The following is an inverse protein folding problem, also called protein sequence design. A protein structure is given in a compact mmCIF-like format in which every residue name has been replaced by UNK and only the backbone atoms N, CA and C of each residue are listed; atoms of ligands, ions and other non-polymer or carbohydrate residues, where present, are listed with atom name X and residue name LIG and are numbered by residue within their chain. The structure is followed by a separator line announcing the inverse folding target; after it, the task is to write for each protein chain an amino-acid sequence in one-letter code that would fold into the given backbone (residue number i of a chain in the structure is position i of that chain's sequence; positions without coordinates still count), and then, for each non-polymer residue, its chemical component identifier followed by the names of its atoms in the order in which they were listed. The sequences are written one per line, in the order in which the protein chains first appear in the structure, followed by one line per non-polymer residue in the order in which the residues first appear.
data_IF_464189950969
#
_entry.id   IF_464189950969
#
_cell.length_a   1.000
_cell.length_b   1.000
_cell.length_c   1.000
_cell.angle_alpha   90.00
_cell.angle_beta   90.00
_cell.angle_gamma   90.00
#
_symmetry.space_group_name_H-M   'P 1'
#
loop_
_entity.id
_entity.type
_entity.pdbx_description
1 polymer ?
#
# COMPACT_ATOMS: atom_id res chain seq x y z
N UNK A 1 -22.20 -15.31 0.95
CA UNK A 1 -21.11 -14.52 1.68
C UNK A 1 -20.46 -13.77 0.89
N UNK A 2 -20.52 -12.34 1.51
CA UNK A 2 -19.81 -11.84 1.03
C UNK A 2 -18.49 -11.55 0.63
N UNK A 3 -17.78 -11.50 -0.40
CA UNK A 3 -16.21 -11.35 -0.45
C UNK A 3 -15.49 -10.33 0.30
N UNK A 4 -14.39 -10.22 0.36
CA UNK A 4 -13.44 -9.33 0.73
C UNK A 4 -13.65 -7.75 0.12
N UNK A 5 -13.70 -8.21 -1.47
CA UNK A 5 -14.43 -6.82 -2.05
C UNK A 5 -15.43 -6.16 -2.23
N UNK A 6 -16.26 -6.65 -1.87
CA UNK A 6 -17.41 -6.18 -1.94
C UNK A 6 -17.60 -5.65 -0.69
N UNK A 7 -17.24 -6.17 0.28
CA UNK A 7 -16.96 -5.77 1.64
C UNK A 7 -16.50 -4.47 2.21
N UNK A 8 -15.58 -4.33 1.07
CA UNK A 8 -14.55 -3.01 1.08
C UNK A 8 -14.81 -2.07 0.18
N UNK A 9 -15.64 -2.71 -0.29
CA UNK A 9 -15.85 -1.18 -1.79
C UNK A 9 -16.02 -0.04 -1.43
N UNK A 10 -17.00 0.39 -0.25
CA UNK A 10 -17.16 1.74 0.12
C UNK A 10 -15.85 2.21 0.25
N UNK A 11 -15.10 1.72 0.85
CA UNK A 11 -13.96 2.04 1.86
C UNK A 11 -12.56 2.32 0.13
N UNK A 12 -12.83 1.43 -0.24
CA UNK A 12 -12.13 1.39 -1.72
C UNK A 12 -12.44 2.40 -2.75
N UNK A 13 -13.42 2.90 -2.78
CA UNK A 13 -14.24 4.13 -3.26
C UNK A 13 -13.56 5.15 -2.53
N UNK A 14 -13.70 5.31 -1.60
CA UNK A 14 -13.45 6.46 -0.74
C UNK A 14 -11.82 6.86 -0.63
N UNK A 15 -10.76 5.99 -0.26
CA UNK A 15 -9.16 5.99 -1.14
C UNK A 15 -8.97 6.44 -2.74
N UNK A 16 -9.79 5.75 -3.18
CA UNK A 16 -9.78 6.60 -4.98
C UNK A 16 -9.57 7.96 -4.81
N UNK A 17 -10.85 8.43 -4.19
CA UNK A 17 -11.07 9.43 -4.24
C UNK A 17 -10.87 10.60 -3.01
N UNK A 18 -9.78 10.08 -2.23
CA UNK A 18 -8.85 10.75 -1.61
C UNK A 18 -8.39 12.11 -2.22
N UNK A 19 -7.73 13.15 -1.78
CA UNK A 19 -7.46 14.34 -2.52
C UNK A 19 -5.72 14.17 -2.52
N UNK A 20 -5.06 12.88 -1.73
CA UNK A 20 -3.64 12.85 -1.95
C UNK A 20 -3.72 11.34 -2.91
N UNK A 21 -4.52 10.40 -2.87
CA UNK A 21 -4.72 9.37 -3.94
C UNK A 21 -4.94 9.77 -5.19
N UNK A 22 -5.62 10.84 -5.54
CA UNK A 22 -5.90 11.08 -6.62
C UNK A 22 -4.64 12.40 -7.24
N UNK A 23 -3.92 12.54 -6.00
CA UNK A 23 -2.78 13.16 -6.37
C UNK A 23 -1.47 12.49 -7.45
N UNK A 24 -1.78 11.68 -6.40
CA UNK A 24 -0.88 10.52 -6.28
C UNK A 24 -1.07 9.86 -8.09
N UNK A 25 -2.13 9.03 -8.88
CA UNK A 25 -3.16 8.44 -9.80
C UNK A 25 -2.96 10.02 -10.75
N UNK A 26 -2.85 10.66 -10.86
CA UNK A 26 -2.96 12.05 -11.72
C UNK A 26 -1.21 12.33 -11.60
N UNK A 27 -0.29 12.06 -11.06
CA UNK A 27 1.09 12.38 -11.04
C UNK A 27 1.22 13.47 -10.83
N UNK A 28 0.46 14.07 -10.02
CA UNK A 28 0.81 15.54 -8.86
C UNK A 28 1.45 15.80 -7.70
N UNK A 29 1.90 14.55 -7.35
CA UNK A 29 2.36 14.52 -6.33
C UNK A 29 4.09 14.81 -6.03
N UNK A 30 4.51 15.93 -5.21
CA UNK A 30 5.99 16.31 -5.29
C UNK A 30 6.81 14.99 -4.64
N UNK A 31 8.20 14.88 -5.20
CA UNK A 31 9.27 14.40 -4.36
C UNK A 31 8.90 14.18 -2.87
N UNK A 32 8.90 15.57 -2.51
CA UNK A 32 8.57 15.33 -0.75
C UNK A 32 7.54 14.01 -0.15
N UNK A 33 6.38 14.73 -1.01
CA UNK A 33 5.11 13.76 -1.01
C UNK A 33 4.95 12.50 -0.96
N UNK A 34 6.01 12.18 -2.27
CA UNK A 34 6.29 10.65 -2.48
C UNK A 34 6.52 10.13 -1.61
N UNK A 35 8.15 10.50 -0.94
CA UNK A 35 9.19 10.37 0.05
C UNK A 35 8.32 10.13 1.33
N UNK A 36 7.96 10.74 1.61
CA UNK A 36 6.98 10.45 2.80
C UNK A 36 5.88 9.59 2.68
N UNK A 37 5.23 9.33 1.22
CA UNK A 37 3.96 8.00 1.36
C UNK A 37 5.01 7.03 1.04
N UNK A 38 5.99 6.56 0.74
CA UNK A 38 7.37 5.46 0.64
C UNK A 38 7.58 5.14 1.77
N UNK A 39 7.80 6.20 2.26
CA UNK A 39 8.39 5.87 4.14
C UNK A 39 7.19 5.56 5.12
N UNK A 40 5.69 5.66 4.62
CA UNK A 40 4.88 5.09 5.51
C UNK A 40 4.70 3.60 5.02
N UNK A 41 4.49 3.41 3.75
CA UNK A 41 4.26 2.23 3.38
C UNK A 41 5.50 1.45 3.52
N UNK A 42 6.82 1.68 3.77
CA UNK A 42 8.05 1.30 4.78
C UNK A 42 7.46 0.80 6.34
N UNK A 43 6.96 1.38 6.86
CA UNK A 43 6.43 1.24 7.98
C UNK A 43 5.65 -0.51 8.03
N UNK A 44 4.80 -0.16 7.01
CA UNK A 44 3.59 -1.57 7.48
C UNK A 44 4.16 -2.65 6.12
N UNK A 45 4.81 -2.28 5.54
CA UNK A 45 5.91 -3.61 4.86
C UNK A 45 6.93 -4.32 5.53
N UNK A 46 7.15 -3.33 6.74
CA UNK A 46 8.46 -4.06 7.70
C UNK A 46 7.73 -5.29 8.43
N UNK A 47 6.56 -5.19 8.97
CA UNK A 47 5.79 -5.89 9.93
C UNK A 47 4.53 -7.02 8.54
N UNK A 48 4.44 -6.59 7.70
CA UNK A 48 3.15 -6.77 7.16
C UNK A 48 4.34 -8.31 6.62
N UNK A 49 5.05 -7.90 5.81
CA UNK A 49 5.84 -8.69 4.79
C UNK A 49 6.57 -10.17 5.06
N UNK A 50 7.30 -9.83 6.26
CA UNK A 50 7.44 -10.13 7.51
C UNK A 50 6.59 -12.43 7.07
N UNK A 51 5.64 -12.42 7.33
CA UNK A 51 4.49 -13.27 6.99
C UNK A 51 4.05 -13.55 6.03
N UNK A 52 4.39 -13.46 4.71
CA UNK A 52 3.99 -13.25 3.36
C UNK A 52 5.50 -14.00 2.83
N UNK A 53 4.35 -14.68 1.38
CA UNK A 53 5.54 -15.38 0.75
C UNK A 53 6.60 -14.68 0.04
N UNK A 54 8.28 -14.88 -0.76
CA UNK A 54 8.68 -14.05 -0.93
C UNK A 54 8.09 -13.01 -2.49
N UNK A 55 7.39 -13.59 -2.91
CA UNK A 55 6.88 -12.69 -4.29
C UNK A 55 6.17 -11.63 -3.87
N UNK A 56 5.38 -11.19 -2.82
CA UNK A 56 4.95 -10.22 -2.34
C UNK A 56 6.00 -8.92 -1.10
N UNK A 57 6.92 -9.56 -0.68
CA UNK A 57 8.00 -8.85 -0.26
C UNK A 57 8.38 -7.54 -1.02
N UNK A 58 7.69 -6.24 -0.66
CA UNK A 58 8.08 -4.91 -0.96
C UNK A 58 9.08 -4.28 0.18
N UNK A 59 9.70 -5.20 0.69
CA UNK A 59 11.14 -4.26 1.81
C UNK A 59 11.79 -3.53 1.01
N UNK A 60 12.82 -4.44 0.03
CA UNK A 60 13.96 -4.25 -0.75
C UNK A 60 13.63 -3.20 -1.88
N UNK A 61 12.52 -3.10 -2.32
CA UNK A 61 12.00 -2.22 -3.41
C UNK A 61 11.84 -1.07 -2.87
N UNK A 62 11.19 -0.80 -1.59
CA UNK A 62 10.23 0.22 -1.10
C UNK A 62 12.10 0.79 -0.57
N UNK A 63 12.97 -0.18 0.06
CA UNK A 63 14.35 0.61 0.51
C UNK A 63 15.19 1.54 -0.69
N UNK A 64 15.04 0.65 -1.70
CA UNK A 64 15.63 1.32 -3.19
C UNK A 64 15.16 2.89 -3.42
N UNK A 65 13.79 2.37 -3.73
CA UNK A 65 13.21 3.30 -4.02
C UNK A 65 13.02 5.07 -3.21
N UNK A 66 13.23 4.33 -1.96
CA UNK A 66 13.42 5.94 -0.93
C UNK A 66 14.64 6.11 -1.34
N UNK A 67 15.98 5.02 -1.34
CA UNK A 67 17.65 5.72 -1.63
C UNK A 67 17.22 6.53 -3.03
N UNK A 68 16.90 6.14 -3.83
CA UNK A 68 16.92 7.07 -5.03
C UNK A 68 16.70 8.31 -5.11
N UNK A 69 15.43 8.83 -4.23
CA UNK A 69 15.01 10.25 -4.02
C UNK A 69 15.80 10.93 -3.13
N UNK A 70 17.03 10.44 -2.37
CA UNK A 70 17.98 11.11 -1.80
C UNK A 70 18.44 12.70 -2.42
N UNK A 71 18.59 13.65 -2.45
CA UNK A 71 18.83 14.11 -0.72
C UNK A 71 17.77 13.98 -0.15
N UNK A 72 16.16 14.02 -0.81
CA UNK A 72 14.89 13.61 -0.02
C UNK A 72 14.74 12.59 0.89
N UNK A 73 14.00 13.26 2.35
CA UNK A 73 13.74 12.00 3.30
C UNK A 73 12.79 12.09 3.46
N UNK A 74 12.35 10.53 3.18
CA UNK A 74 10.75 10.61 3.77
C UNK A 74 10.62 10.64 4.77
N UNK A 75 9.22 10.93 5.67
CA UNK A 75 8.80 11.10 6.93
C UNK A 75 7.56 10.45 7.09
N UNK A 76 7.98 8.82 7.42
CA UNK A 76 6.33 8.21 7.76
C UNK A 76 5.33 9.24 8.62
N UNK A 77 3.96 9.10 8.41
CA UNK A 77 2.68 8.80 8.95
C UNK A 77 3.09 8.27 10.32
N UNK A 78 2.44 8.80 11.19
CA UNK A 78 2.39 8.31 12.64
C UNK A 78 1.29 7.06 12.60
N UNK A 79 -0.04 7.27 11.67
CA UNK A 79 -1.36 6.63 11.62
C UNK A 79 -0.32 4.99 10.65
N UNK A 80 0.75 5.22 9.93
CA UNK A 80 1.39 3.68 9.31
C UNK A 80 1.97 3.51 10.81
N UNK A 81 2.88 3.81 11.36
CA UNK A 81 3.57 2.85 12.56
C UNK A 81 2.35 2.70 13.50
N UNK A 82 1.52 3.04 13.63
CA UNK A 82 0.34 2.78 14.61
C UNK A 82 -0.06 1.69 14.16
N UNK A 83 -0.57 1.29 12.84
CA UNK A 83 -1.36 0.08 11.55
C UNK A 83 -0.38 -1.12 11.83
N UNK A 84 0.76 -0.45 11.82
CA UNK A 84 1.66 -1.60 11.49
C UNK A 84 1.97 -2.47 12.77
N UNK A 85 1.73 -1.91 14.14
CA UNK A 85 1.76 -2.17 15.48
C UNK A 85 0.86 -3.15 15.70
N UNK A 86 -0.58 -2.66 14.86
CA UNK A 86 -1.56 -3.70 14.92
C UNK A 86 -1.75 -4.89 14.27
N UNK A 87 -0.72 -5.16 13.48
CA UNK A 87 -0.33 -6.43 12.99
C UNK A 87 -0.13 -7.62 13.59
N UNK A 88 -0.75 -7.63 14.76
CA UNK A 88 -0.65 -9.08 15.71
C UNK A 88 -0.89 -10.22 15.44
N UNK A 89 -2.44 -10.63 14.74
CA UNK A 89 -2.68 -12.14 14.29
C UNK A 89 -2.66 -12.11 13.07
N UNK A 90 -3.11 -13.31 12.76
CA UNK A 90 -2.71 -13.89 10.97
C UNK A 90 -3.96 -13.29 10.30
N UNK A 91 -5.23 -12.80 10.74
CA UNK A 91 -6.48 -12.83 9.91
C UNK A 91 -6.39 -11.23 10.16
N UNK A 92 -5.49 -10.47 10.81
CA UNK A 92 -5.57 -8.98 10.67
C UNK A 92 -4.28 -9.08 9.51
N UNK A 93 -3.26 -9.81 9.30
CA UNK A 93 -2.38 -9.74 8.86
C UNK A 93 -2.45 -10.15 6.80
N UNK A 94 -3.33 -11.53 6.76
CA UNK A 94 -4.63 -11.57 5.44
C UNK A 94 -4.96 -10.54 5.18
N UNK A 95 -6.04 -9.77 5.88
CA UNK A 95 -6.91 -8.81 5.49
C UNK A 95 -5.76 -7.66 5.19
N UNK A 96 -4.90 -7.21 5.85
CA UNK A 96 -3.87 -6.21 4.82
C UNK A 96 -3.37 -6.71 4.40
N UNK A 97 -2.53 -7.79 3.74
CA UNK A 97 -2.26 -8.49 2.70
C UNK A 97 -3.13 -8.26 1.47
N UNK A 98 -3.99 -8.23 1.75
CA UNK A 98 -5.04 -8.29 0.70
C UNK A 98 -5.46 -7.44 -0.17
N UNK A 99 -5.54 -6.03 1.08
CA UNK A 99 -5.60 -4.45 0.65
C UNK A 99 -4.22 -4.07 0.15
N UNK A 100 -3.21 -4.30 1.12
CA UNK A 100 -2.14 -3.40 0.08
C UNK A 100 -1.00 -4.15 -0.90
N UNK A 101 -1.67 -5.23 -0.80
CA UNK A 101 -0.69 -5.95 -2.31
C UNK A 101 -1.86 -5.64 -3.49
N UNK A 102 -3.17 -6.06 -3.13
CA UNK A 102 -3.99 -6.04 -4.46
C UNK A 102 -4.01 -4.54 -5.00
N UNK A 103 -3.81 -3.41 -3.90
CA UNK A 103 -3.91 -2.00 -4.77
C UNK A 103 -2.50 -1.98 -4.97
N UNK A 104 -0.98 -2.74 -4.69
CA UNK A 104 0.18 -2.35 -5.60
C UNK A 104 -0.17 -3.31 -7.07
N UNK A 105 -0.78 -4.32 -7.02
CA UNK A 105 -0.56 -5.38 -8.11
C UNK A 105 -1.92 -4.27 -9.14
N UNK A 106 -2.91 -3.70 -8.99
CA UNK A 106 -3.87 -3.06 -9.92
C UNK A 106 -3.86 -1.89 -9.54
N UNK A 107 -3.57 -1.05 -8.77
CA UNK A 107 -3.50 0.52 -8.67
C UNK A 107 -2.02 0.88 -8.99
N UNK A 108 -1.29 -0.07 -8.98
CA UNK A 108 0.09 0.15 -8.93
C UNK A 108 0.79 0.83 -10.77
N UNK A 109 -0.02 -0.09 -11.52
CA UNK A 109 0.48 0.46 -13.11
C UNK A 109 -0.01 1.92 -13.66
N UNK A 110 -1.05 2.10 -12.74
CA UNK A 110 -1.35 3.31 -13.48
C UNK A 110 -0.38 4.69 -12.64
N UNK A 111 0.02 4.37 -11.52
CA UNK A 111 0.90 5.17 -10.72
C UNK A 111 1.81 5.50 -11.56
N UNK A 112 2.54 4.17 -11.64
CA UNK A 112 3.73 3.93 -12.13
C UNK A 112 3.65 4.96 -13.87
N UNK A 113 2.66 5.00 -14.11
CA UNK A 113 2.56 5.17 -15.45
C UNK A 113 2.94 6.90 -15.28
N UNK A 114 2.17 7.21 -14.28
CA UNK A 114 2.17 8.78 -14.31
C UNK A 114 3.36 9.31 -13.50
N UNK A 115 4.49 8.52 -12.76
CA UNK A 115 5.17 9.13 -11.58
C UNK A 115 6.88 8.92 -12.52
N UNK A 116 6.68 7.71 -12.69
CA UNK A 116 8.04 7.21 -13.64
C UNK A 116 8.35 8.18 -14.46
N UNK A 117 8.10 8.76 -15.61
CA UNK A 117 8.25 9.66 -16.29
C UNK A 117 8.38 11.44 -15.92
N UNK A 118 8.45 11.38 -14.69
CA UNK A 118 9.04 12.75 -13.69
C UNK A 118 9.63 12.55 -12.62
N UNK A 119 10.50 11.21 -13.03
CA UNK A 119 11.83 11.19 -11.84
C UNK A 119 11.20 10.14 -10.46
N UNK A 120 10.05 9.95 -10.52
CA UNK A 120 9.62 9.45 -9.31
C UNK A 120 9.49 7.67 -9.06
N UNK A 121 10.76 7.54 -8.24
CA UNK A 121 10.83 5.65 -8.15
C UNK A 121 9.22 5.00 -7.74
N UNK A 122 9.52 4.11 -8.52
CA UNK A 122 8.34 3.00 -8.52
C UNK A 122 8.63 1.40 -8.47
N UNK A 123 9.56 1.42 -7.56
CA UNK A 123 10.33 -0.10 -7.74
C UNK A 123 9.14 -0.72 -6.98
N UNK A 124 8.75 -1.01 -5.90
CA UNK A 124 7.47 -1.38 -5.31
C UNK A 124 6.86 -1.58 -5.60
N UNK A 125 5.97 -0.95 -7.34
CA UNK A 125 4.95 -1.23 -7.47
C UNK A 125 5.15 -2.61 -9.36
N UNK A 126 6.68 -3.28 -9.24
CA UNK A 126 6.58 -4.21 -9.82
C UNK A 126 6.94 -5.36 -9.27
N UNK A 127 6.31 -6.06 -9.74
CA UNK A 127 6.23 -7.74 -8.80
C UNK A 127 7.10 -8.57 -9.82
N UNK A 128 8.30 -9.40 -10.01
CA UNK A 128 9.30 -10.02 -10.69
C UNK A 128 8.07 -11.11 -11.14
N UNK A 129 7.36 -11.80 -10.00
CA UNK A 129 6.62 -12.93 -10.21
C UNK A 129 5.09 -12.17 -9.60
N UNK A 130 4.47 -11.24 -10.79
CA UNK A 130 3.43 -10.77 -10.75
C UNK A 130 2.02 -11.75 -10.63
N UNK A 131 2.12 -12.94 -11.56
CA UNK A 131 1.13 -13.62 -11.38
C UNK A 131 1.08 -14.61 -10.23
N UNK A 132 1.38 -15.17 -9.94
CA UNK A 132 1.96 -16.14 -8.14
C UNK A 132 1.61 -14.61 -7.54
N UNK A 133 2.02 -13.48 -7.73
CA UNK A 133 1.44 -12.47 -6.18
C UNK A 133 0.08 -12.30 -6.70
N UNK A 134 -0.67 -12.32 -7.84
CA UNK A 134 -1.87 -11.91 -8.29
C UNK A 134 -2.65 -12.99 -7.66
N UNK A 135 -2.53 -14.29 -7.86
CA UNK A 135 -3.03 -15.64 -7.18
C UNK A 135 -3.09 -15.67 -6.09
N UNK A 136 -2.21 -15.53 -5.53
CA UNK A 136 -2.19 -15.64 -3.91
C UNK A 136 -2.94 -14.69 -3.39
N UNK A 137 -3.60 -13.19 -4.00
CA UNK A 137 -4.50 -12.02 -3.56
C UNK A 137 -5.53 -12.67 -4.08
N UNK A 138 -5.78 -12.93 -5.17
CA UNK A 138 -7.48 -13.73 -5.47
C UNK A 138 -7.76 -14.85 -4.54
N UNK A 139 -6.64 -15.70 -4.15
CA UNK A 139 -6.97 -16.57 -3.29
C UNK A 139 -7.39 -16.11 -1.42
N UNK A 140 -7.13 -14.94 -1.04
CA UNK A 140 -7.55 -14.47 -0.45
C UNK A 140 -9.11 -13.71 -0.28
N UNK A 141 -9.57 -13.94 -1.08
CA UNK A 141 -10.78 -12.93 -1.73
C UNK A 141 -11.95 -13.73 -0.88
N UNK A 142 -11.88 -15.08 -0.40
CA UNK A 142 -12.92 -15.55 0.00
C UNK A 142 -12.75 -15.61 1.62
N UNK A 143 -11.54 -15.32 2.45
CA UNK A 143 -10.90 -15.93 3.25
C UNK A 143 -12.28 -14.92 4.00
N UNK A 144 -13.66 -14.96 4.95
CA UNK A 144 -14.06 -14.42 5.43
C UNK A 144 -13.76 -13.61 7.07
N UNK A 145 -12.97 -14.47 7.37
CA UNK A 145 -12.31 -13.85 8.79
C UNK A 145 -10.78 -12.57 8.57
N UNK A 146 -10.80 -12.51 7.70
CA UNK A 146 -9.68 -11.63 7.00
C UNK A 146 -11.01 -10.42 7.01
N UNK A 147 -11.61 -10.53 7.32
CA UNK A 147 -12.64 -9.24 6.92
C UNK A 147 -12.66 -7.82 7.61
N UNK A 148 -12.53 -8.08 9.16
CA UNK A 148 -12.09 -7.08 10.24
C UNK A 148 -10.50 -6.65 9.75
N UNK A 149 -9.61 -7.26 9.10
CA UNK A 149 -7.91 -7.01 8.74
C UNK A 149 -8.00 -6.26 7.64
N UNK A 150 -8.89 -6.53 6.41
CA UNK A 150 -9.05 -5.59 5.34
C UNK A 150 -9.62 -4.09 5.49
N UNK A 151 -11.12 -4.39 6.20
CA UNK A 151 -11.17 -2.75 6.72
C UNK A 151 -10.57 -2.12 7.27
N UNK A 152 -9.78 -2.63 8.65
CA UNK A 152 -8.64 -1.82 9.21
C UNK A 152 -7.29 -1.24 8.03
N UNK A 153 -7.09 -1.89 7.61
CA UNK A 153 -6.25 -1.57 6.11
C UNK A 153 -6.36 -0.29 5.88
N UNK A 154 -7.47 -0.18 4.72
CA UNK A 154 -8.12 0.87 4.34
C UNK A 154 -8.18 1.80 5.05
N UNK A 155 -9.29 1.51 6.26
CA UNK A 155 -9.23 3.17 7.16
C UNK A 155 -7.39 3.28 7.40
N UNK A 156 -6.78 2.34 8.00
CA UNK A 156 -5.46 3.15 7.86
C UNK A 156 -4.50 3.81 6.95
N UNK A 157 -4.82 3.44 5.33
CA UNK A 157 -4.19 3.94 4.05
C UNK A 157 -5.11 5.49 4.36
N UNK A 158 -6.55 5.35 4.58
CA UNK A 158 -7.14 6.73 4.24
C UNK A 158 -6.20 7.40 5.76
N UNK A 159 -6.47 7.36 6.62
CA UNK A 159 -5.53 7.97 7.69
C UNK A 159 -4.22 8.35 7.69
N UNK A 160 -3.52 7.34 6.69
CA UNK A 160 -2.18 7.90 6.27
C UNK A 160 -2.26 9.09 5.24
N UNK A 161 -3.10 8.92 4.48
CA UNK A 161 -3.45 10.13 3.66
C UNK A 161 -3.81 11.17 3.77
N UNK A 162 -4.42 11.34 4.82
CA UNK A 162 -5.11 12.35 5.63
C UNK A 162 -3.91 13.08 6.00
N UNK A 163 -3.22 12.67 7.22
CA UNK A 163 -1.82 12.71 7.89
C UNK A 163 -0.87 13.83 6.88
N UNK A 164 -0.93 12.64 5.09
CA UNK A 164 0.19 13.65 4.64
C UNK A 164 -0.38 14.44 3.86
N UNK A 165 -1.66 14.49 4.02
CA UNK A 165 -2.25 15.80 2.99
C UNK A 165 -2.15 17.33 4.07
N UNK A 166 -1.98 16.94 5.14
CA UNK A 166 -1.87 18.25 5.68
C UNK A 166 -0.52 18.53 6.25
N UNK A 167 0.63 18.36 5.86
CA UNK A 167 1.80 18.73 5.53
C UNK A 167 2.30 19.48 4.94
#
# INVERSE_FOLDING_TARGET
MMDLRELTRELHHAAEQHPFGTKMSSGDVTAREWADWLASLRCVHTVLDASLPPSLDRRGELLLDLGLLRPVRGIAAASAAKFANSLTDPDRIIGAAYIFMGAHLRGGAVIRKRLEPKGLPCNHLRFAQAKEANDYIVALRDISHAAAGATAAFRAIIEIMDELAYR
#
